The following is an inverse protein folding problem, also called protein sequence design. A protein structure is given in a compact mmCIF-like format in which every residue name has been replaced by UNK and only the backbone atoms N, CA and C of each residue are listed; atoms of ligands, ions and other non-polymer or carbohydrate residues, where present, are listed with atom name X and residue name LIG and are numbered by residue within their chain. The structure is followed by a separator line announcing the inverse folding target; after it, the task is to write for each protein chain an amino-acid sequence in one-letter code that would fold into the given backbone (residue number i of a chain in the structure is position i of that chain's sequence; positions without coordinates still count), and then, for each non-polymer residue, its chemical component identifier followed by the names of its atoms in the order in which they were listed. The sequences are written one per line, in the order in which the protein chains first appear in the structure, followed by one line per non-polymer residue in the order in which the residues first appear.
data_IF_280953866231
#
_entry.id   IF_280953866231
#
_cell.length_a   1.000
_cell.length_b   1.000
_cell.length_c   1.000
_cell.angle_alpha   90.00
_cell.angle_beta   90.00
_cell.angle_gamma   90.00
#
_symmetry.space_group_name_H-M   'P 1'
#
loop_
_entity.id
_entity.type
_entity.pdbx_description
1 polymer ?
#
# COMPACT_ATOMS: atom_id res chain seq x y z
N UNK A 1 -3.80 -3.09 37.60
CA UNK A 1 -2.41 -3.57 37.59
C UNK A 1 -2.27 -4.48 36.17
N UNK A 2 -1.02 -3.75 35.47
CA UNK A 2 -0.67 -4.49 33.98
C UNK A 2 -0.13 -6.17 33.95
N UNK A 3 -0.63 -6.51 33.28
CA UNK A 3 -0.19 -7.88 33.01
C UNK A 3 1.09 -8.17 33.52
N UNK A 4 1.72 -9.15 33.65
CA UNK A 4 3.51 -9.01 33.69
C UNK A 4 3.55 -9.38 32.13
N UNK A 5 2.87 -9.81 30.87
CA UNK A 5 3.09 -9.62 29.53
C UNK A 5 3.27 -8.46 28.96
N UNK A 6 1.86 -7.64 29.16
CA UNK A 6 1.95 -6.45 28.70
C UNK A 6 3.31 -5.32 29.27
N UNK A 7 3.85 -5.77 30.34
CA UNK A 7 5.15 -5.23 31.02
C UNK A 7 6.14 -5.85 30.19
N UNK A 8 6.25 -6.53 30.00
CA UNK A 8 7.37 -7.35 28.73
C UNK A 8 7.35 -6.89 27.61
N UNK A 9 6.03 -6.90 27.26
CA UNK A 9 5.78 -5.92 25.52
C UNK A 9 6.41 -4.64 25.76
N UNK A 10 5.70 -3.81 26.54
CA UNK A 10 5.99 -2.86 26.41
C UNK A 10 7.69 -1.98 26.76
N UNK A 11 7.97 -3.04 27.69
CA UNK A 11 9.82 -2.94 28.09
C UNK A 11 10.24 -3.14 26.32
N UNK A 12 10.10 -3.84 25.54
CA UNK A 12 10.94 -4.35 24.43
C UNK A 12 10.53 -2.89 23.54
N UNK A 13 9.26 -2.83 22.97
CA UNK A 13 9.06 -1.57 22.66
C UNK A 13 9.50 -0.76 22.84
N UNK A 14 9.85 -0.09 24.29
CA UNK A 14 10.37 1.06 24.20
C UNK A 14 11.80 0.76 24.23
N UNK A 15 12.78 0.21 24.50
CA UNK A 15 13.96 -0.29 24.49
C UNK A 15 14.52 -0.43 22.93
N UNK A 16 13.33 -1.05 21.85
CA UNK A 16 13.71 -1.26 20.83
C UNK A 16 14.25 0.27 19.88
N UNK A 17 13.51 1.50 20.69
CA UNK A 17 12.82 2.76 20.02
C UNK A 17 14.23 3.69 21.03
N UNK A 18 14.56 3.11 21.62
CA UNK A 18 16.03 3.89 22.55
C UNK A 18 17.30 3.59 21.55
N UNK A 19 17.43 2.49 21.09
CA UNK A 19 18.38 2.03 19.80
C UNK A 19 18.29 1.90 18.79
N UNK A 20 16.83 1.95 17.94
CA UNK A 20 16.51 2.18 16.76
C UNK A 20 15.60 3.60 16.87
N UNK A 21 16.37 4.53 15.30
CA UNK A 21 15.46 5.76 15.00
C UNK A 21 13.90 5.41 14.68
N UNK A 22 13.19 6.21 15.17
CA UNK A 22 11.66 6.13 14.21
C UNK A 22 11.64 7.13 12.81
N UNK A 23 12.87 7.34 12.41
CA UNK A 23 12.86 8.25 11.14
C UNK A 23 13.64 6.95 10.12
N UNK A 24 13.39 7.60 8.53
CA UNK A 24 13.20 6.49 7.73
C UNK A 24 14.91 7.44 7.32
N UNK A 25 15.93 6.26 6.89
CA UNK A 25 17.04 6.88 6.19
C UNK A 25 17.00 7.66 4.39
N UNK A 26 17.51 8.85 4.25
CA UNK A 26 17.39 9.18 3.05
C UNK A 26 18.54 9.26 2.61
N UNK A 27 18.75 8.70 1.01
CA UNK A 27 19.81 8.13 0.30
C UNK A 27 19.79 8.71 -0.61
N UNK A 28 21.01 9.52 -0.91
CA UNK A 28 21.07 9.98 -2.31
C UNK A 28 21.73 9.73 -3.79
N UNK A 29 21.86 8.23 -3.59
CA UNK A 29 22.23 7.36 -4.46
C UNK A 29 21.57 5.56 -3.89
N UNK A 30 21.93 5.18 -5.20
CA UNK A 30 21.69 3.71 -5.10
C UNK A 30 22.87 3.03 -3.65
N UNK A 31 22.03 2.00 -2.65
CA UNK A 31 23.08 1.36 -2.21
C UNK A 31 23.89 0.23 -2.83
N UNK A 32 24.85 -0.37 -2.83
CA UNK A 32 25.88 -1.46 -3.02
C UNK A 32 25.25 -2.06 -2.12
N UNK A 33 24.86 -3.68 -3.22
CA UNK A 33 24.21 -4.98 -2.57
C UNK A 33 24.80 -5.32 -2.05
N UNK A 34 25.97 -5.00 -0.64
CA UNK A 34 26.36 -5.31 0.62
C UNK A 34 25.75 -4.36 1.59
N UNK A 35 25.62 -2.61 1.15
CA UNK A 35 24.82 -2.08 2.24
C UNK A 35 23.78 -2.01 2.14
N UNK A 36 22.97 -2.75 0.96
CA UNK A 36 21.68 -2.85 0.91
C UNK A 36 21.45 -4.34 2.18
N UNK A 37 22.22 -5.20 2.02
CA UNK A 37 22.22 -5.99 2.91
C UNK A 37 22.78 -5.96 4.49
N UNK A 38 22.96 -4.66 4.63
CA UNK A 38 23.10 -4.66 6.19
C UNK A 38 21.54 -3.70 6.64
N UNK A 39 20.93 -3.28 5.43
CA UNK A 39 19.74 -2.83 5.75
C UNK A 39 18.24 -4.35 5.91
N UNK A 40 18.49 -4.52 5.03
CA UNK A 40 17.77 -6.06 5.27
C UNK A 40 18.31 -6.79 6.67
N UNK A 41 19.44 -7.19 7.10
CA UNK A 41 19.79 -7.56 8.32
C UNK A 41 19.48 -7.12 9.64
N UNK A 42 18.93 -5.88 9.04
CA UNK A 42 18.39 -4.73 10.72
C UNK A 42 16.43 -4.53 10.38
N UNK A 43 16.10 -5.31 9.45
CA UNK A 43 14.79 -4.87 8.66
C UNK A 43 14.29 -3.43 9.25
N UNK A 44 15.42 -2.62 8.24
CA UNK A 44 15.22 -0.77 8.34
C UNK A 44 14.92 0.11 7.44
N UNK A 45 13.71 0.02 6.98
CA UNK A 45 13.51 0.71 5.53
C UNK A 45 14.58 2.18 5.40
N UNK A 46 14.36 2.57 4.07
CA UNK A 46 15.26 3.93 3.63
C UNK A 46 14.77 4.41 2.04
N UNK A 47 14.69 5.36 2.01
CA UNK A 47 14.57 5.93 0.65
C UNK A 47 15.22 6.58 -0.06
N UNK A 48 15.70 6.17 -1.22
CA UNK A 48 16.33 6.50 -2.30
C UNK A 48 16.16 8.26 -2.76
N UNK A 49 16.04 8.79 -2.90
CA UNK A 49 16.00 10.27 -3.52
C UNK A 49 16.39 10.06 -5.03
N UNK A 50 15.46 10.33 -5.46
CA UNK A 50 15.61 10.76 -7.33
C UNK A 50 16.05 8.87 -7.43
N UNK A 51 16.00 8.27 -7.14
CA UNK A 51 16.33 6.81 -7.87
C UNK A 51 16.08 6.48 -9.12
N UNK A 52 14.54 6.65 -9.06
CA UNK A 52 14.19 6.42 -10.68
C UNK A 52 14.17 7.18 -11.69
N UNK A 53 14.38 8.60 -11.39
CA UNK A 53 14.21 10.11 -12.30
C UNK A 53 15.31 10.21 -13.39
N UNK A 54 15.79 8.54 -13.67
CA UNK A 54 16.26 8.16 -14.66
C UNK A 54 15.33 7.74 -15.97
N UNK A 55 14.36 6.92 -15.26
CA UNK A 55 13.91 6.15 -15.72
C UNK A 55 12.26 6.72 -17.29
N UNK A 56 12.70 5.83 -18.03
CA UNK A 56 11.47 6.48 -19.03
C UNK A 56 10.08 6.82 -18.70
N UNK A 57 9.38 6.10 -17.38
CA UNK A 57 8.30 6.38 -16.76
C UNK A 57 8.38 7.81 -16.25
N UNK A 58 9.21 7.79 -15.07
CA UNK A 58 8.80 8.75 -14.63
C UNK A 58 9.57 10.23 -15.02
N UNK A 59 9.82 10.12 -16.58
CA UNK A 59 10.50 11.48 -18.02
C UNK A 59 9.21 11.97 -18.66
N UNK A 60 8.62 10.73 -18.84
CA UNK A 60 7.35 10.41 -19.86
C UNK A 60 6.09 10.26 -19.46
N UNK A 61 6.02 9.45 -18.72
CA UNK A 61 4.41 8.98 -18.54
C UNK A 61 3.56 10.59 -17.65
N UNK A 62 2.30 10.97 -18.50
CA UNK A 62 1.32 11.32 -18.01
C UNK A 62 0.27 10.86 -18.23
N UNK A 63 -1.42 11.44 -18.21
CA UNK A 63 -2.56 11.16 -18.52
C UNK A 63 -2.17 10.77 -20.12
N UNK A 64 -2.11 11.71 -20.98
CA UNK A 64 -2.05 11.38 -22.18
C UNK A 64 -1.40 10.15 -22.79
N UNK A 65 0.00 10.12 -22.43
CA UNK A 65 0.66 9.13 -22.87
C UNK A 65 0.30 7.84 -22.36
N UNK A 66 -0.35 7.64 -21.11
CA UNK A 66 -0.78 6.24 -20.55
C UNK A 66 -2.43 6.19 -21.74
N UNK A 67 -2.92 6.84 -21.94
CA UNK A 67 -4.19 6.54 -22.55
C UNK A 67 -3.80 6.24 -23.96
N UNK A 68 -2.50 7.00 -24.83
CA UNK A 68 -2.31 6.03 -25.70
C UNK A 68 -1.69 5.16 -25.68
N UNK A 69 -0.62 5.03 -24.62
CA UNK A 69 -0.18 2.93 -24.97
C UNK A 69 -1.03 1.92 -24.00
N UNK A 70 -1.72 2.80 -23.24
CA UNK A 70 -2.95 1.64 -23.18
C UNK A 70 -4.55 1.55 -24.02
N UNK A 71 -4.12 2.18 -25.23
CA UNK A 71 -5.63 2.88 -25.77
C UNK A 71 -6.33 1.17 -26.38
N UNK A 72 -7.61 1.34 -25.94
CA UNK A 72 -8.18 -0.15 -26.56
C UNK A 72 -8.23 -1.29 -25.15
N UNK A 73 -7.34 -1.48 -24.56
CA UNK A 73 -7.11 -2.25 -23.34
C UNK A 73 -8.16 -2.09 -22.00
N UNK A 74 -8.54 -2.91 -21.46
CA UNK A 74 -9.05 -3.22 -20.34
C UNK A 74 -8.13 -3.30 -19.21
N UNK A 75 -8.87 -2.89 -17.73
CA UNK A 75 -7.85 -3.11 -16.54
C UNK A 75 -9.05 -3.77 -15.70
N UNK A 76 -8.30 -4.50 -14.28
CA UNK A 76 -9.14 -4.52 -13.46
C UNK A 76 -8.71 -3.67 -12.59
N UNK A 77 -10.39 -2.80 -11.96
CA UNK A 77 -10.54 -2.05 -10.97
C UNK A 77 -10.95 -2.22 -10.00
N UNK A 78 -10.58 -2.37 -8.47
CA UNK A 78 -10.92 -2.15 -7.43
C UNK A 78 -11.75 -0.75 -7.20
N UNK A 79 -13.10 -1.63 -7.16
CA UNK A 79 -14.00 -0.39 -6.91
C UNK A 79 -14.50 -0.38 -5.31
N UNK A 80 -14.38 0.68 -4.49
CA UNK A 80 -14.98 1.11 -3.24
C UNK A 80 -16.16 2.22 -2.99
N UNK A 81 -16.94 2.21 -1.74
CA UNK A 81 -17.53 3.40 -1.60
C UNK A 81 -16.68 4.83 -1.04
N UNK A 82 -15.85 4.27 -0.41
CA UNK A 82 -14.91 5.09 0.46
C UNK A 82 -13.20 5.00 0.36
N UNK A 83 -13.02 4.12 -0.61
CA UNK A 83 -11.56 4.10 -0.86
C UNK A 83 -10.97 3.03 0.22
N UNK A 84 -11.68 2.60 1.09
CA UNK A 84 -11.08 1.20 1.88
C UNK A 84 -11.04 0.16 1.06
N UNK A 85 -10.35 -0.61 -0.06
CA UNK A 85 -10.36 -2.20 -0.08
C UNK A 85 -9.46 -2.70 1.19
N UNK A 86 -9.90 -3.84 1.10
CA UNK A 86 -9.18 -4.93 2.17
C UNK A 86 -8.81 -3.94 3.58
N UNK A 87 -10.00 -3.66 4.21
CA UNK A 87 -9.89 -2.86 5.26
C UNK A 87 -10.77 -3.15 6.73
N UNK A 88 -10.91 -3.30 7.90
CA UNK A 88 -11.70 -3.20 8.21
C UNK A 88 -12.79 -2.36 8.40
N UNK A 89 -13.77 -2.84 7.85
CA UNK A 89 -14.87 -1.59 7.60
C UNK A 89 -16.21 -2.14 8.63
N UNK A 90 -17.06 -1.08 9.64
CA UNK A 90 -17.92 -1.27 10.24
C UNK A 90 -19.15 -1.45 9.56
N UNK A 91 -19.94 -3.03 8.99
CA UNK A 91 -21.16 -2.89 9.10
C UNK A 91 -22.33 -2.74 9.65
N UNK A 92 -23.14 -1.68 9.23
CA UNK A 92 -24.63 -1.66 9.70
C UNK A 92 -25.31 -2.57 10.18
N UNK A 93 -25.08 -3.20 9.06
CA UNK A 93 -26.56 -4.55 8.32
C UNK A 93 -26.02 -5.23 9.50
N UNK A 94 -24.87 -5.47 10.01
CA UNK A 94 -24.58 -6.89 10.56
C UNK A 94 -23.93 -6.47 12.50
N UNK A 95 -24.05 -5.06 12.56
CA UNK A 95 -23.74 -4.60 13.62
C UNK A 95 -22.40 -4.74 14.59
N UNK A 96 -21.24 -5.19 12.78
CA UNK A 96 -19.76 -5.29 13.66
C UNK A 96 -18.84 -5.23 12.26
N UNK A 97 -17.56 -4.59 13.05
CA UNK A 97 -16.31 -4.62 12.28
C UNK A 97 -16.72 -5.90 11.25
N UNK A 98 -16.02 -6.12 10.00
CA UNK A 98 -15.98 -6.68 9.24
C UNK A 98 -14.77 -6.51 7.86
N UNK A 99 -13.40 -7.17 7.46
CA UNK A 99 -13.04 -7.07 6.44
C UNK A 99 -13.71 -7.13 5.31
N UNK A 100 -13.74 -6.15 4.27
CA UNK A 100 -14.15 -5.55 3.20
C UNK A 100 -13.13 -5.50 2.19
N UNK A 101 -13.33 -6.77 1.23
CA UNK A 101 -12.56 -6.59 0.51
C UNK A 101 -13.60 -5.81 -0.67
N UNK A 102 -13.13 -5.47 -1.80
CA UNK A 102 -13.42 -4.17 -2.80
C UNK A 102 -14.40 -5.04 -3.40
N UNK A 103 -15.56 -4.46 -4.45
CA UNK A 103 -16.10 -4.74 -5.84
C UNK A 103 -14.67 -5.31 -6.82
N UNK A 104 -14.32 -6.31 -7.74
CA UNK A 104 -13.78 -6.04 -8.95
C UNK A 104 -14.67 -6.21 -10.06
N UNK A 105 -14.44 -5.22 -11.46
CA UNK A 105 -14.79 -5.25 -12.52
C UNK A 105 -13.84 -4.79 -13.49
N UNK A 106 -13.42 -5.12 -15.00
CA UNK A 106 -12.81 -5.12 -15.80
C UNK A 106 -13.68 -3.36 -16.30
N UNK A 107 -13.31 -2.35 -16.95
CA UNK A 107 -13.24 -1.48 -16.80
C UNK A 107 -11.88 -0.70 -17.92
N UNK A 108 -12.63 0.02 -19.22
CA UNK A 108 -11.82 0.15 -19.88
C UNK A 108 -10.83 1.11 -19.71
N UNK A 109 -9.49 0.94 -19.90
CA UNK A 109 -8.38 1.94 -19.18
C UNK A 109 -8.92 3.42 -19.47
N UNK A 110 -9.03 3.85 -20.10
CA UNK A 110 -9.58 5.30 -20.96
C UNK A 110 -10.43 6.09 -19.71
N UNK A 111 -11.89 4.89 -19.81
CA UNK A 111 -12.79 5.87 -19.13
C UNK A 111 -12.58 5.75 -17.66
N UNK A 112 -11.51 4.85 -17.06
CA UNK A 112 -10.88 4.75 -15.34
C UNK A 112 -10.05 5.59 -15.25
N UNK A 113 -8.72 5.89 -16.18
CA UNK A 113 -7.97 6.89 -16.01
C UNK A 113 -8.99 8.32 -16.14
N UNK A 114 -9.93 8.70 -16.43
CA UNK A 114 -10.68 9.91 -16.85
C UNK A 114 -11.47 10.25 -15.89
N UNK A 115 -12.02 9.25 -15.30
CA UNK A 115 -12.68 9.16 -13.69
C UNK A 115 -11.97 9.36 -12.62
N UNK A 116 -10.60 8.83 -12.50
CA UNK A 116 -10.03 9.31 -11.71
C UNK A 116 -9.35 10.70 -11.76
N UNK A 117 -9.12 10.97 -12.98
CA UNK A 117 -8.47 12.73 -12.77
C UNK A 117 -9.60 13.49 -12.87
N UNK A 118 -11.16 13.34 -12.93
CA UNK A 118 -12.32 13.66 -12.64
C UNK A 118 -12.51 13.82 -11.49
N UNK A 119 -12.54 12.54 -10.51
CA UNK A 119 -12.81 12.66 -9.17
C UNK A 119 -11.60 13.36 -7.83
N UNK A 120 -10.38 13.51 -8.89
CA UNK A 120 -9.31 14.64 -7.99
C UNK A 120 -9.55 16.02 -8.11
N UNK A 121 -10.16 16.01 -9.13
CA UNK A 121 -10.19 18.00 -9.44
C UNK A 121 -11.68 18.32 -9.23
N UNK A 122 -12.53 17.31 -8.55
CA UNK A 122 -14.14 17.84 -8.15
C UNK A 122 -14.42 16.54 -7.01
N UNK A 123 -13.87 17.16 -6.07
CA UNK A 123 -13.87 16.27 -4.50
C UNK A 123 -15.13 16.22 -3.99
N UNK A 124 -16.95 16.62 -4.25
CA UNK A 124 -17.81 16.49 -4.13
C UNK A 124 -18.65 16.21 -5.28
N UNK A 125 -18.30 15.54 -6.36
CA UNK A 125 -19.61 15.48 -7.33
C UNK A 125 -20.27 14.18 -7.12
N UNK A 126 -21.50 14.10 -7.40
CA UNK A 126 -22.52 13.15 -7.22
C UNK A 126 -22.18 12.45 -7.94
N UNK A 127 -21.64 12.43 -9.23
CA UNK A 127 -21.22 11.96 -10.78
C UNK A 127 -19.99 10.66 -10.14
N UNK A 128 -19.24 11.42 -8.43
CA UNK A 128 -17.93 10.24 -8.67
C UNK A 128 -18.00 9.43 -7.24
N UNK A 129 -18.96 8.62 -6.58
CA UNK A 129 -19.29 8.64 -5.42
C UNK A 129 -18.75 7.41 -5.18
N UNK A 130 -17.90 6.79 -6.28
CA UNK A 130 -17.24 5.45 -6.21
C UNK A 130 -15.70 5.24 -6.21
N UNK A 131 -14.69 4.94 -5.10
CA UNK A 131 -13.67 5.40 -5.62
C UNK A 131 -13.05 4.07 -5.69
N UNK A 132 -11.87 4.22 -7.52
CA UNK A 132 -11.28 3.38 -7.80
C UNK A 132 -9.92 2.76 -7.81
N UNK A 133 -9.69 2.30 -8.01
CA UNK A 133 -7.76 1.69 -7.68
C UNK A 133 -7.82 0.56 -8.08
N UNK A 134 -6.69 0.85 -9.15
CA UNK A 134 -5.99 -0.58 -10.16
C UNK A 134 -5.15 -1.03 -9.51
N UNK A 135 -5.30 -1.98 -8.51
CA UNK A 135 -4.37 -2.79 -7.43
C UNK A 135 -4.18 -4.33 -7.18
N UNK A 136 -4.23 -5.10 -8.82
CA UNK A 136 -3.96 -6.12 -8.82
C UNK A 136 -2.65 -6.51 -8.20
N UNK A 137 -2.49 -7.41 -7.53
CA UNK A 137 -0.96 -7.40 -7.00
C UNK A 137 -0.63 -8.73 -7.34
N UNK A 138 -0.11 -9.28 -8.97
CA UNK A 138 -0.17 -10.78 -9.34
C UNK A 138 0.89 -10.80 -10.62
N UNK A 139 1.39 -9.70 -10.34
CA UNK A 139 2.97 -9.42 -11.54
C UNK A 139 1.84 -9.16 -12.49
N UNK A 140 1.28 -7.78 -12.01
CA UNK A 140 -0.05 -7.24 -13.39
C UNK A 140 1.08 -6.34 -13.96
N UNK A 141 1.92 -5.85 -14.05
CA UNK A 141 2.86 -5.07 -14.63
C UNK A 141 3.24 -5.50 -15.77
N UNK A 142 3.77 -7.11 -15.98
CA UNK A 142 3.95 -7.86 -16.36
C UNK A 142 3.06 -8.20 -17.63
N UNK A 143 1.66 -8.43 -16.99
CA UNK A 143 0.55 -9.24 -17.84
C UNK A 143 -0.64 -7.92 -18.39
N UNK A 144 -1.18 -7.42 -17.39
CA UNK A 144 -2.00 -5.99 -17.80
C UNK A 144 -1.35 -5.04 -18.54
N UNK A 145 -0.15 -4.93 -17.96
CA UNK A 145 0.19 -3.62 -18.63
C UNK A 145 1.67 -4.04 -19.31
N UNK A 146 1.93 -4.92 -19.96
CA UNK A 146 3.29 -5.29 -20.58
C UNK A 146 3.50 -4.47 -21.47
N UNK A 147 2.99 -3.58 -22.33
CA UNK A 147 3.63 -2.52 -23.50
C UNK A 147 3.91 -1.36 -22.34
N UNK A 148 4.09 -1.40 -20.93
CA UNK A 148 4.76 -0.28 -20.45
C UNK A 148 5.87 -0.61 -19.79
N UNK A 149 6.25 -2.15 -19.87
CA UNK A 149 7.16 -2.63 -19.30
C UNK A 149 8.84 -2.28 -19.61
N UNK A 150 8.81 -1.88 -20.94
CA UNK A 150 10.35 -0.86 -21.42
C UNK A 150 10.25 0.41 -21.44
N UNK A 151 9.27 1.18 -20.68
CA UNK A 151 9.77 2.38 -19.83
C UNK A 151 10.34 2.48 -18.51
N UNK A 152 9.98 1.02 -17.58
CA UNK A 152 10.91 1.11 -16.52
C UNK A 152 11.75 -0.13 -16.41
N UNK A 153 12.11 -0.60 -15.15
CA UNK A 153 13.00 -1.43 -14.98
C UNK A 153 12.60 -3.15 -14.93
N UNK A 154 13.14 -3.92 -15.12
CA UNK A 154 12.76 -5.28 -14.84
C UNK A 154 12.86 -6.34 -13.41
N UNK A 155 13.68 -5.23 -13.04
CA UNK A 155 14.26 -5.55 -11.51
C UNK A 155 15.21 -4.73 -11.18
N UNK A 156 15.54 -4.50 -9.66
CA UNK A 156 16.41 -3.87 -9.30
C UNK A 156 17.60 -3.89 -8.86
N UNK A 157 18.37 -3.60 -9.56
CA UNK A 157 20.51 -4.42 -9.52
C UNK A 157 20.66 -4.85 -8.01
N UNK A 158 20.81 -3.61 -7.33
CA UNK A 158 21.16 -3.54 -6.06
C UNK A 158 20.30 -4.94 -5.14
N UNK A 159 19.24 -4.95 -5.23
CA UNK A 159 18.54 -5.92 -4.61
C UNK A 159 18.50 -7.44 -5.00
N UNK A 160 18.41 -7.10 -6.21
CA UNK A 160 18.60 -8.70 -7.26
C UNK A 160 20.00 -9.54 -6.92
N UNK A 161 20.93 -8.68 -6.81
CA UNK A 161 22.12 -9.02 -7.01
C UNK A 161 22.59 -9.32 -4.90
N UNK A 162 21.87 -8.81 -4.35
CA UNK A 162 22.22 -9.09 -3.02
C UNK A 162 20.64 -10.16 -2.31
N UNK A 163 20.22 -10.13 -2.79
CA UNK A 163 18.88 -11.80 -2.68
C UNK A 163 19.56 -12.55 -3.36
N UNK A 164 20.30 -12.06 -4.58
CA UNK A 164 20.22 -13.18 -5.13
C UNK A 164 19.03 -14.17 -6.03
N UNK A 165 17.96 -13.28 -6.14
CA UNK A 165 16.77 -13.16 -6.94
C UNK A 165 16.07 -12.36 -7.69
N UNK A 166 15.52 -12.32 -8.46
CA UNK A 166 14.59 -11.85 -9.60
C UNK A 166 13.29 -11.45 -8.36
N UNK A 167 12.53 -10.35 -8.95
CA UNK A 167 11.66 -9.92 -7.99
C UNK A 167 10.36 -11.16 -8.83
N UNK A 168 9.70 -11.56 -7.36
CA UNK A 168 8.65 -13.07 -7.71
C UNK A 168 7.44 -12.07 -7.99
N UNK A 169 6.92 -10.93 -8.40
CA UNK A 169 5.92 -9.99 -8.88
C UNK A 169 6.47 -8.61 -9.35
N UNK A 170 5.94 -7.71 -10.19
CA UNK A 170 6.54 -6.72 -10.60
C UNK A 170 4.80 -5.65 -10.54
N UNK A 171 4.21 -5.64 -9.65
CA UNK A 171 2.98 -4.42 -10.14
C UNK A 171 2.79 -2.97 -9.82
N UNK A 172 2.00 -2.56 -10.97
CA UNK A 172 1.41 -1.26 -11.44
C UNK A 172 -0.12 -1.02 -10.26
N UNK A 173 0.32 0.16 -9.80
CA UNK A 173 -0.56 0.56 -9.01
C UNK A 173 -1.09 2.00 -9.46
N UNK A 174 -2.12 2.41 -9.46
CA UNK A 174 -2.95 3.26 -10.07
C UNK A 174 -4.22 3.69 -9.31
N UNK A 175 -4.41 4.67 -8.83
CA UNK A 175 -5.50 5.18 -7.75
C UNK A 175 -5.31 6.63 -7.09
N UNK A 176 -6.19 7.16 -6.63
CA UNK A 176 -6.24 8.68 -6.25
C UNK A 176 -6.37 8.92 -4.58
N UNK A 177 -6.61 10.34 -4.26
CA UNK A 177 -6.13 10.70 -2.68
C UNK A 177 -7.61 10.45 -2.05
N UNK A 178 -8.76 9.94 -2.62
CA UNK A 178 -9.43 9.28 -1.69
C UNK A 178 -9.20 7.42 -1.74
N UNK A 179 -8.17 6.57 -2.20
CA UNK A 179 -7.97 4.99 -1.82
C UNK A 179 -6.92 5.46 -0.61
N UNK A 180 -6.97 4.62 -0.12
CA UNK A 180 -6.34 4.53 1.54
C UNK A 180 -6.14 3.00 1.79
N UNK A 181 -4.98 2.21 1.56
CA UNK A 181 -4.50 0.93 1.95
C UNK A 181 -4.74 0.89 3.50
N UNK A 182 -5.42 0.18 4.15
CA UNK A 182 -5.23 -0.37 5.75
C UNK A 182 -3.75 -0.77 6.23
N UNK A 183 -3.69 -0.67 7.15
CA UNK A 183 -2.53 -1.29 8.04
C UNK A 183 -2.42 -2.44 7.75
N UNK A 184 -1.37 -2.72 7.00
CA UNK A 184 -0.80 -4.78 6.88
C UNK A 184 0.09 -4.52 6.80
N UNK A 185 0.52 -6.17 6.63
CA UNK A 185 1.87 -6.27 6.56
C UNK A 185 2.41 -7.74 5.60
N UNK A 186 3.68 -7.67 4.84
CA UNK A 186 3.83 -8.56 3.62
C UNK A 186 4.72 -9.30 3.96
N UNK A 187 5.06 -10.57 3.73
CA UNK A 187 6.13 -11.23 3.63
C UNK A 187 7.29 -10.85 2.71
N UNK A 188 7.52 -9.56 1.98
CA UNK A 188 8.28 -9.52 1.16
C UNK A 188 9.37 -8.52 1.43
N UNK A 189 10.40 -8.91 0.50
CA UNK A 189 11.08 -7.47 0.51
C UNK A 189 10.69 -6.42 -0.30
N UNK A 190 10.14 -5.03 -0.03
CA UNK A 190 9.48 -4.56 -1.06
C UNK A 190 10.33 -3.70 -1.97
N UNK A 191 10.82 -3.08 -3.31
CA UNK A 191 11.08 -1.82 -3.18
C UNK A 191 9.88 -1.03 -3.84
N UNK A 192 9.15 -0.11 -3.35
CA UNK A 192 8.52 0.92 -3.97
C UNK A 192 8.33 1.51 -4.68
N UNK A 193 8.70 2.36 -5.98
CA UNK A 193 9.18 3.37 -7.08
C UNK A 193 7.64 3.92 -7.27
N UNK A 194 7.80 5.41 -6.56
CA UNK A 194 6.97 6.75 -6.89
C UNK A 194 6.51 7.25 -8.44
N UNK A 195 6.49 7.39 -9.30
CA UNK A 195 6.47 7.71 -11.08
C UNK A 195 5.37 9.02 -10.67
N UNK A 196 4.13 8.93 -10.77
CA UNK A 196 3.41 10.32 -10.79
C UNK A 196 2.42 10.50 -9.33
N UNK A 197 2.61 11.57 -8.98
CA UNK A 197 2.21 12.28 -7.90
C UNK A 197 3.09 11.96 -6.75
N UNK A 198 2.06 11.65 -5.48
CA UNK A 198 3.04 11.58 -4.16
C UNK A 198 2.14 10.49 -3.71
N UNK A 199 3.61 9.82 -3.06
CA UNK A 199 2.71 8.98 -1.95
C UNK A 199 3.43 9.00 -0.27
N UNK A 200 1.93 8.99 0.44
CA UNK A 200 2.30 8.95 2.19
C UNK A 200 2.43 7.46 2.33
N UNK A 201 3.36 6.98 3.21
CA UNK A 201 3.83 6.29 3.94
C UNK A 201 4.09 6.08 5.17
N UNK A 202 3.20 5.10 6.16
CA UNK A 202 3.22 5.26 8.00
C UNK A 202 3.44 3.96 8.15
N UNK A 203 5.05 3.85 8.51
CA UNK A 203 5.82 3.06 8.89
C UNK A 203 5.89 1.95 10.21
N UNK A 204 5.30 0.90 10.55
CA UNK A 204 5.77 0.66 12.00
C UNK A 204 6.93 -0.65 11.71
N UNK A 205 7.97 -0.34 12.99
CA UNK A 205 8.94 -1.91 12.78
C UNK A 205 7.68 -3.36 13.49
N UNK A 206 8.62 -4.21 12.94
CA UNK A 206 7.11 -5.29 13.75
C UNK A 206 7.41 -5.79 14.92
N UNK A 207 7.61 -4.98 15.60
CA UNK A 207 8.23 -5.50 17.44
C UNK A 207 6.62 -4.16 18.09
N UNK A 208 6.22 -3.20 16.78
CA UNK A 208 4.81 -2.96 17.51
C UNK A 208 3.73 -3.99 16.59
N UNK A 209 3.57 -4.63 16.52
CA UNK A 209 2.49 -5.95 16.11
C UNK A 209 1.67 -5.57 17.20
N UNK A 210 2.04 -5.57 18.29
CA UNK A 210 1.08 -5.94 19.88
C UNK A 210 0.59 -4.64 19.80
N UNK A 211 0.89 -3.47 19.00
CA UNK A 211 -0.21 -2.40 19.09
C UNK A 211 -1.19 -2.25 17.88
N UNK A 212 -0.97 -3.29 16.92
CA UNK A 212 -1.83 -3.33 15.93
C UNK A 212 -3.17 -3.34 16.35
N UNK A 213 -3.50 -4.05 17.23
CA UNK A 213 -5.29 -4.82 17.88
C UNK A 213 -5.43 -5.55 16.49
N UNK A 214 -5.01 -6.92 16.36
CA UNK A 214 -4.97 -7.94 15.46
C UNK A 214 -6.22 -8.21 16.12
N UNK A 215 -7.58 -8.28 15.07
CA UNK A 215 -8.52 -9.65 15.47
C UNK A 215 -9.38 -10.48 14.39
N UNK A 216 -9.51 -10.95 14.78
CA UNK A 216 -10.26 -12.30 13.52
C UNK A 216 -11.36 -11.52 13.00
N UNK A 217 -11.67 -11.14 11.64
CA UNK A 217 -12.89 -10.73 11.21
C UNK A 217 -13.25 -11.37 10.22
N UNK A 218 -14.65 -11.37 9.97
CA UNK A 218 -15.59 -11.92 8.89
C UNK A 218 -15.27 -11.44 7.59
N UNK A 219 -14.54 -11.97 7.24
CA UNK A 219 -14.21 -11.22 5.53
C UNK A 219 -15.89 -11.12 4.86
N UNK A 220 -16.40 -10.15 4.12
CA UNK A 220 -17.30 -9.50 3.31
C UNK A 220 -16.63 -8.85 1.81
N UNK A 221 -17.59 -8.71 1.15
CA UNK A 221 -17.33 -8.35 -0.61
C UNK A 221 -18.31 -7.66 -0.76
N UNK A 222 -17.71 -6.09 -1.05
CA UNK A 222 -18.50 -5.42 -1.59
C UNK A 222 -18.84 -5.78 -3.31
N UNK A 223 -20.60 -5.92 -3.47
CA UNK A 223 -21.41 -6.16 -4.27
C UNK A 223 -22.22 -5.27 -4.84
N UNK A 224 -22.29 -5.51 -6.26
CA UNK A 224 -22.79 -4.48 -7.58
C UNK A 224 -24.20 -4.26 -7.79
N UNK A 225 -25.39 -3.84 -7.10
CA UNK A 225 -27.03 -4.16 -7.55
C UNK A 225 -26.84 -2.99 -8.30
N UNK A 226 -27.26 -2.62 -9.48
CA UNK A 226 -27.80 -1.30 -10.13
C UNK A 226 -26.36 -0.41 -9.92
N UNK A 227 -27.04 0.48 -9.29
CA UNK A 227 -25.89 1.54 -9.02
C UNK A 227 -25.24 1.60 -7.90
N UNK A 228 -25.84 1.27 -6.75
CA UNK A 228 -25.28 0.59 -5.36
C UNK A 228 -24.79 -0.55 -5.45
N UNK A 229 -23.43 0.07 -4.43
CA UNK A 229 -22.03 -1.24 -3.79
C UNK A 229 -22.80 -1.52 -2.13
N UNK A 230 -22.91 -2.77 -1.98
CA UNK A 230 -23.63 -3.45 -0.93
C UNK A 230 -22.56 -3.66 -0.36
N UNK A 231 -22.03 -4.05 1.17
CA UNK A 231 -21.32 -5.43 1.47
C UNK A 231 -21.74 -6.34 2.08
N UNK A 232 -21.47 -7.59 1.38
CA UNK A 232 -22.08 -8.91 1.82
C UNK A 232 -21.10 -9.83 2.57
N UNK A 233 -21.35 -10.81 3.28
CA UNK A 233 -20.38 -11.25 3.75
C UNK A 233 -20.70 -12.67 2.83
N UNK A 234 -19.33 -12.96 3.14
CA UNK A 234 -18.62 -14.16 2.27
C UNK A 234 -19.22 -15.54 3.01
N UNK A 235 -20.13 -16.60 2.60
CA UNK A 235 -20.61 -18.03 3.13
C UNK A 235 -19.87 -19.07 3.24
N UNK A 236 -19.54 -19.05 4.60
CA UNK A 236 -18.39 -20.24 4.56
C UNK A 236 -17.08 -19.83 4.47
N UNK A 237 -16.81 -18.53 4.45
CA UNK A 237 -14.90 -17.82 4.56
C UNK A 237 -14.33 -18.46 5.83
N UNK A 238 -13.69 -18.42 6.25
CA UNK A 238 -12.47 -18.52 6.94
C UNK A 238 -12.46 -16.81 8.02
N UNK A 239 -12.27 -16.93 9.07
CA UNK A 239 -11.88 -15.38 9.55
C UNK A 239 -10.45 -14.94 9.21
N UNK A 240 -10.69 -13.77 8.63
CA UNK A 240 -9.43 -13.05 8.57
C UNK A 240 -8.57 -12.45 9.54
N UNK A 241 -7.23 -12.53 10.13
CA UNK A 241 -6.40 -12.06 11.36
C UNK A 241 -6.09 -10.72 10.46
N UNK A 242 -6.68 -9.40 10.90
CA UNK A 242 -6.42 -8.12 10.01
C UNK A 242 -5.94 -7.49 11.58
N UNK A 243 -5.17 -5.83 11.37
CA UNK A 243 -4.72 -4.92 12.61
C UNK A 243 -6.53 -3.82 12.33
N UNK A 244 -6.47 -3.71 13.25
CA UNK A 244 -7.95 -3.16 13.83
C UNK A 244 -7.41 -1.64 14.20
N UNK A 245 -6.58 -0.69 14.45
CA UNK A 245 -5.64 -0.37 15.00
C UNK A 245 -5.36 0.60 13.88
N UNK A 246 -5.63 1.70 13.72
CA UNK A 246 -5.19 3.08 12.58
C UNK A 246 -3.72 3.91 13.49
N UNK A 247 -2.76 4.33 13.38
CA UNK A 247 -1.74 5.26 14.14
C UNK A 247 -2.01 6.47 13.47
N UNK A 248 -3.41 7.11 12.20
CA UNK A 248 -3.20 7.89 12.27
C UNK A 248 -5.25 8.10 12.56
N UNK A 249 -5.82 7.39 13.00
CA UNK A 249 -6.86 7.84 14.57
C UNK A 249 -6.62 7.07 15.47
N UNK A 250 -5.45 7.31 16.46
CA UNK A 250 -4.75 6.57 17.43
C UNK A 250 -5.93 6.44 19.07
N UNK A 251 -6.58 6.78 18.47
CA UNK A 251 -7.95 6.48 19.60
C UNK A 251 -8.90 4.96 19.51
N UNK A 252 -9.01 5.28 18.22
CA UNK A 252 -9.69 4.38 17.94
C UNK A 252 -9.17 2.97 17.41
N UNK A 253 -9.85 1.98 18.03
CA UNK A 253 -9.48 0.24 18.36
C UNK A 253 -8.11 -0.47 19.09
N UNK A 254 -7.70 1.10 19.94
CA UNK A 254 -6.14 1.34 20.75
C UNK A 254 -5.83 -0.08 21.22
N UNK A 255 -4.82 -0.21 21.70
CA UNK A 255 -4.68 -1.60 22.35
C UNK A 255 -3.81 -0.31 23.50
N UNK A 256 -3.67 -1.08 25.66
CA UNK A 256 -2.75 -0.27 26.07
C UNK A 256 -1.32 -0.23 25.67
N UNK A 257 -0.74 -0.90 24.70
CA UNK A 257 0.53 -0.45 24.12
C UNK A 257 0.68 0.17 22.83
N UNK A 258 -0.58 0.82 22.07
CA UNK A 258 -0.57 1.11 20.96
C UNK A 258 -0.11 2.97 21.59
N UNK A 259 -0.01 3.44 22.55
CA UNK A 259 0.31 4.90 22.79
C UNK A 259 1.97 4.78 22.78
N UNK A 260 2.83 3.28 22.59
CA UNK A 260 3.90 3.28 22.57
C UNK A 260 4.54 3.32 21.49
N UNK A 261 4.10 3.31 20.92
CA UNK A 261 4.67 2.63 18.87
C UNK A 261 5.19 4.30 18.75
N UNK A 262 5.89 4.24 18.06
CA UNK A 262 6.42 5.37 17.08
C UNK A 262 6.30 5.60 15.70
N UNK A 263 5.11 5.80 14.76
CA UNK A 263 5.14 5.68 13.14
C UNK A 263 6.30 6.45 13.12
N UNK A 264 6.74 5.95 11.99
CA UNK A 264 8.11 6.19 10.83
C UNK A 264 6.91 6.78 9.57
N UNK A 265 7.06 8.02 8.99
CA UNK A 265 6.58 8.46 8.04
C UNK A 265 7.22 9.32 7.03
N UNK A 266 7.40 9.02 5.84
CA UNK A 266 7.61 9.19 4.80
C UNK A 266 6.90 9.84 3.15
N UNK A 267 6.98 10.80 2.77
CA UNK A 267 6.59 10.87 1.63
C UNK A 267 7.74 10.48 0.21
N UNK A 268 6.96 10.30 -0.29
CA UNK A 268 8.00 9.94 -1.58
C UNK A 268 7.23 10.78 -2.86
N UNK A 269 8.09 11.50 -3.64
CA UNK A 269 8.17 12.20 -4.91
C UNK A 269 8.32 11.77 -6.21
N UNK A 270 7.90 12.25 -6.91
CA UNK A 270 8.12 11.63 -8.59
C UNK A 270 9.83 11.30 -8.65
N UNK A 271 9.95 10.07 -8.70
CA UNK A 271 11.39 9.37 -9.00
C UNK A 271 12.17 8.53 -7.74
N UNK A 272 11.50 8.52 -6.26
CA UNK A 272 11.97 8.51 -4.91
C UNK A 272 11.69 6.68 -4.88
N UNK A 273 12.40 5.95 -4.43
CA UNK A 273 12.46 4.39 -4.20
C UNK A 273 12.29 4.61 -3.15
N UNK A 274 11.32 3.50 -2.55
CA UNK A 274 11.33 3.21 -0.81
C UNK A 274 11.68 1.82 -0.74
N UNK A 275 12.84 1.41 0.01
CA UNK A 275 12.68 0.26 0.24
C UNK A 275 12.34 -0.26 1.55
N UNK A 276 10.78 -0.74 1.40
CA UNK A 276 9.91 -1.86 2.35
C UNK A 276 10.37 -2.64 2.85
N UNK A 277 10.79 -3.17 4.42
CA UNK A 277 11.37 -4.65 4.70
C UNK A 277 10.08 -5.71 4.60
N UNK A 278 10.11 -7.01 4.44
CA UNK A 278 9.27 -7.51 5.03
C UNK A 278 8.51 -7.44 6.52
N UNK A 279 7.62 -7.43 6.64
CA UNK A 279 6.95 -7.84 8.07
C UNK A 279 6.40 -6.22 8.46
N UNK A 280 6.96 -5.26 7.47
CA UNK A 280 6.57 -3.88 8.27
C UNK A 280 5.16 -3.34 7.73
N UNK A 281 4.75 -2.70 8.83
CA UNK A 281 3.03 -2.01 8.13
C UNK A 281 3.18 -0.99 7.68
N UNK A 282 1.89 -0.27 6.71
CA UNK A 282 1.78 0.85 5.64
C UNK A 282 0.27 0.76 5.45
N UNK A 283 0.47 2.33 4.92
CA UNK A 283 -0.85 2.96 4.62
C UNK A 283 -0.89 4.25 3.08
N UNK A 284 -1.56 4.30 2.52
CA UNK A 284 -1.62 4.83 1.40
C UNK A 284 -2.69 6.45 0.78
N UNK A 285 -2.15 6.90 0.00
CA UNK A 285 -3.01 7.96 -1.13
C UNK A 285 -2.79 8.34 -2.37
N UNK A 286 -3.34 8.77 -3.56
CA UNK A 286 -3.33 8.76 -5.20
C UNK A 286 -1.90 8.89 -6.13
N UNK A 287 -2.15 8.43 -6.56
CA UNK A 287 -0.44 8.14 -6.80
C UNK A 287 -0.51 6.98 -8.34
N UNK A 288 0.72 7.13 -9.49
CA UNK A 288 1.37 5.93 -10.48
C UNK A 288 2.22 5.41 -9.66
N UNK A 289 2.75 4.39 -9.11
CA UNK A 289 3.84 3.78 -8.94
C UNK A 289 4.07 2.42 -9.42
N UNK A 290 5.14 1.46 -9.22
CA UNK A 290 5.47 0.28 -9.51
C UNK A 290 6.65 0.08 -8.08
N UNK A 291 6.04 -1.55 -7.54
CA UNK A 291 6.77 -2.21 -6.97
C UNK A 291 7.18 -3.25 -7.25
N UNK A 292 8.45 -3.90 -6.66
CA UNK A 292 9.85 -4.77 -6.83
C UNK A 292 10.01 -5.78 -6.17
#
# INVERSE_FOLDING_TARGET
MTSPNESALRHLITTYYELNSSSIEELDCEPSPLEFMRYVSRNTPFVIRGGASSWKATRQWNAAYLKEALAGQSVNVAVTPHGNADAPTFSPEHDATVFSKPHEESQPFEDFLSYLIRQEKSADSPETREVLYAQTQNDNFKDEYSCLLPDAQKDIPFARIALQRSPDAVNLWIGNSKSVTAAHKDNFENIFVQVIGRKHFVLLPPVCHPCMNEALLKPATYNRDGQALSLRLDEGAELVPFATWDPDSPEDSSTPLSRFAKPMRVTLDPGDMLYLPAMCPDGEGFVVAINY
#
